data_IF_412163527382
#
_entry.id   IF_412163527382
#
_cell.length_a   1.000
_cell.length_b   1.000
_cell.length_c   1.000
_cell.angle_alpha   90.00
_cell.angle_beta   90.00
_cell.angle_gamma   90.00
#
_symmetry.space_group_name_H-M   'P 1'
#
loop_
_entity.id
_entity.type
_entity.pdbx_description
1 polymer ?
#
# COMPACT_ATOMS: atom_id res chain seq x y z
N UNK A 1 24.93 12.64 2.77
CA UNK A 1 24.77 12.01 1.96
C UNK A 1 22.73 11.94 1.72
N UNK A 2 22.54 11.69 0.42
CA UNK A 2 20.80 12.13 0.28
C UNK A 2 20.34 10.45 0.58
N UNK A 3 18.97 10.95 1.27
CA UNK A 3 18.46 10.39 1.65
C UNK A 3 17.46 9.55 0.49
N UNK A 4 17.69 7.75 0.68
CA UNK A 4 16.93 7.23 0.57
C UNK A 4 15.06 6.62 0.73
N UNK A 5 14.07 7.31 0.20
CA UNK A 5 13.10 7.25 0.58
C UNK A 5 11.90 6.19 0.18
N UNK A 6 11.15 5.78 1.19
CA UNK A 6 10.05 5.01 0.64
C UNK A 6 8.87 6.10 1.00
N UNK A 7 8.00 6.07 -0.28
CA UNK A 7 6.40 6.40 0.15
C UNK A 7 5.73 5.86 0.29
N UNK A 8 4.53 5.68 1.24
CA UNK A 8 3.62 4.42 1.49
C UNK A 8 2.43 5.47 1.79
N UNK A 9 1.55 4.56 1.10
CA UNK A 9 -0.11 5.25 1.33
C UNK A 9 -0.49 4.65 2.35
N UNK A 10 -1.33 5.01 3.34
CA UNK A 10 -1.67 4.30 4.37
C UNK A 10 -0.92 3.65 5.62
N UNK A 11 0.24 4.53 5.85
CA UNK A 11 1.41 3.81 7.09
C UNK A 11 1.12 4.56 8.07
N UNK A 12 -0.37 4.86 8.66
CA UNK A 12 -0.70 4.86 10.17
C UNK A 12 -1.32 3.89 10.88
N UNK A 13 -1.75 2.49 10.11
CA UNK A 13 -2.43 1.65 10.95
C UNK A 13 -1.46 0.12 10.48
N UNK A 14 -2.07 -0.72 10.69
CA UNK A 14 -1.86 -2.34 10.17
C UNK A 14 -0.72 -2.78 9.90
N UNK A 15 -0.86 -3.14 8.76
CA UNK A 15 0.39 -3.59 8.10
C UNK A 15 1.18 -2.49 7.27
N UNK A 16 0.51 -1.67 7.08
CA UNK A 16 1.35 -0.26 6.41
C UNK A 16 1.96 0.42 7.92
N UNK A 17 1.99 0.84 8.71
CA UNK A 17 2.26 0.97 10.01
C UNK A 17 3.35 -0.04 10.36
N UNK A 18 2.98 -1.41 10.25
CA UNK A 18 4.47 -2.31 10.24
C UNK A 18 5.62 -2.42 9.64
N UNK A 19 5.15 -1.59 8.51
CA UNK A 19 6.10 -1.49 7.40
C UNK A 19 6.93 -0.16 7.60
N UNK A 20 5.99 0.84 7.34
CA UNK A 20 7.00 2.05 8.35
C UNK A 20 8.09 2.01 9.43
N UNK A 21 7.68 1.46 10.52
CA UNK A 21 8.34 1.16 11.62
C UNK A 21 9.57 0.25 11.56
N UNK A 22 9.40 -0.86 10.58
CA UNK A 22 10.45 -1.54 10.20
C UNK A 22 11.41 -1.00 8.77
N UNK A 23 10.78 -0.28 7.77
CA UNK A 23 11.98 0.39 7.00
C UNK A 23 12.85 1.23 7.55
N UNK A 24 12.03 2.51 8.50
CA UNK A 24 12.45 3.53 9.34
C UNK A 24 14.18 2.65 9.92
N UNK A 25 13.87 1.32 10.76
CA UNK A 25 14.98 0.63 11.43
C UNK A 25 15.89 -0.20 10.36
N UNK A 26 15.76 -0.11 9.11
CA UNK A 26 16.52 -0.46 7.94
C UNK A 26 16.48 0.64 7.61
N UNK A 27 16.97 2.08 8.26
CA UNK A 27 17.97 3.54 7.55
C UNK A 27 16.68 4.10 6.41
N UNK A 28 15.62 3.73 6.10
CA UNK A 28 14.92 4.90 5.21
C UNK A 28 14.49 5.29 5.68
N UNK A 29 14.35 6.96 4.91
CA UNK A 29 13.45 7.87 4.89
C UNK A 29 11.82 7.69 4.28
N UNK A 30 10.99 7.83 5.53
CA UNK A 30 9.81 7.72 4.99
C UNK A 30 8.54 8.83 5.16
N UNK A 31 8.09 8.84 3.56
CA UNK A 31 7.03 9.77 3.58
C UNK A 31 5.66 9.07 3.19
N UNK A 32 4.99 9.41 4.12
CA UNK A 32 3.56 8.79 4.61
C UNK A 32 2.26 9.71 4.07
N UNK A 33 1.47 9.12 2.77
CA UNK A 33 0.12 9.87 2.74
C UNK A 33 -0.97 9.44 3.43
N UNK A 34 -1.58 9.84 4.33
CA UNK A 34 -3.32 9.19 4.53
C UNK A 34 -3.89 10.42 5.35
N UNK A 35 -5.06 10.05 5.50
CA UNK A 35 -6.14 11.08 5.70
C UNK A 35 -5.80 11.52 7.80
N UNK A 36 -5.28 10.60 8.47
CA UNK A 36 -6.10 10.49 9.60
C UNK A 36 -4.76 11.54 10.06
N UNK A 37 -5.15 12.92 10.60
CA UNK A 37 -4.11 14.06 11.41
C UNK A 37 -3.29 13.42 12.11
N UNK A 38 -5.00 13.04 13.13
CA UNK A 38 -3.53 12.60 14.85
C UNK A 38 -2.82 11.76 14.51
N UNK A 39 -3.06 10.70 14.17
CA UNK A 39 -2.38 9.41 13.71
C UNK A 39 -1.32 9.59 12.98
N UNK A 40 -1.24 10.71 12.43
CA UNK A 40 0.08 10.92 11.62
C UNK A 40 0.93 11.97 12.19
N UNK A 41 0.24 13.14 13.02
CA UNK A 41 1.22 13.85 14.38
C UNK A 41 1.89 12.50 15.08
N UNK A 42 1.33 11.84 15.89
CA UNK A 42 2.17 10.54 16.57
C UNK A 42 2.94 9.69 16.17
N UNK A 43 2.94 9.52 14.53
CA UNK A 43 4.05 9.00 14.29
C UNK A 43 5.37 9.91 13.80
N UNK A 44 4.48 11.03 13.33
CA UNK A 44 5.52 12.49 13.42
C UNK A 44 6.97 12.64 14.37
N UNK A 45 5.82 12.51 15.60
CA UNK A 45 6.63 12.65 16.43
C UNK A 45 7.09 11.29 17.63
N UNK A 46 7.11 10.34 17.04
CA UNK A 46 7.58 8.92 17.10
C UNK A 46 8.81 8.98 16.32
N UNK A 47 9.06 9.07 14.89
CA UNK A 47 10.06 8.74 14.13
C UNK A 47 10.74 9.73 14.15
N UNK A 48 10.20 11.16 13.95
CA UNK A 48 11.01 11.95 13.81
C UNK A 48 11.56 12.49 12.54
N UNK A 49 13.24 12.64 12.87
CA UNK A 49 14.09 13.04 11.31
C UNK A 49 14.16 12.01 10.30
N UNK A 50 13.48 10.96 10.62
CA UNK A 50 13.09 9.49 9.39
C UNK A 50 11.86 9.81 8.84
N UNK A 51 11.19 10.46 9.48
CA UNK A 51 9.72 10.63 9.07
C UNK A 51 9.24 11.63 8.36
N UNK A 52 8.05 11.56 7.29
CA UNK A 52 7.46 12.94 7.26
C UNK A 52 6.10 12.63 6.77
N UNK A 53 4.85 12.92 7.48
CA UNK A 53 3.59 12.81 6.92
C UNK A 53 3.33 14.03 6.31
N UNK A 54 2.18 13.62 5.50
CA UNK A 54 1.19 14.28 4.43
C UNK A 54 -0.17 14.03 4.52
N UNK A 55 -0.67 15.26 5.12
CA UNK A 55 -2.27 14.31 5.34
C UNK A 55 -2.96 14.92 4.24
N UNK A 56 -4.10 14.17 3.70
CA UNK A 56 -4.70 14.36 2.57
C UNK A 56 -5.19 12.88 2.22
N UNK A 57 -6.13 13.29 1.50
CA UNK A 57 -6.62 11.78 0.09
C UNK A 57 -6.09 11.50 -0.41
N UNK A 58 -5.75 10.41 -1.20
CA UNK A 58 -5.11 9.98 -2.26
C UNK A 58 -5.87 9.67 -3.53
N UNK A 59 -7.50 10.06 -3.45
CA UNK A 59 -7.78 9.81 -4.52
C UNK A 59 -8.02 11.98 -5.09
N UNK A 60 -7.59 12.31 -4.33
CA UNK A 60 -7.19 13.91 -5.06
C UNK A 60 -6.24 13.92 -5.69
N UNK A 61 -6.29 14.47 -6.97
CA UNK A 61 -5.10 14.17 -7.67
C UNK A 61 -4.09 15.50 -7.57
N UNK A 62 -4.78 16.61 -6.66
CA UNK A 62 -3.60 18.03 -6.57
C UNK A 62 -3.39 17.31 -5.45
N UNK A 63 -3.47 16.96 -4.64
CA UNK A 63 -3.17 16.57 -3.23
C UNK A 63 -1.71 15.53 -3.37
N UNK A 64 -2.04 14.10 -4.10
CA UNK A 64 -1.32 13.35 -4.82
C UNK A 64 -0.26 13.92 -5.55
N UNK A 65 -0.11 14.82 -6.38
CA UNK A 65 0.34 15.92 -7.04
C UNK A 65 2.17 17.15 -6.36
N UNK A 66 1.29 17.31 -5.82
CA UNK A 66 1.42 18.40 -4.86
C UNK A 66 2.67 17.45 -3.57
N UNK A 67 2.11 16.71 -2.94
CA UNK A 67 2.99 15.47 -2.02
C UNK A 67 4.21 15.17 -2.68
N UNK A 68 3.95 14.54 -3.96
CA UNK A 68 5.12 13.66 -4.69
C UNK A 68 6.04 14.55 -5.00
N UNK A 69 5.44 15.59 -5.53
CA UNK A 69 6.82 16.74 -5.82
C UNK A 69 7.57 17.40 -5.05
N UNK A 70 6.80 17.53 -3.63
CA UNK A 70 7.45 17.84 -2.15
C UNK A 70 8.63 17.18 -1.91
N UNK A 71 8.00 15.71 -1.94
CA UNK A 71 9.18 14.75 -1.64
C UNK A 71 9.91 13.99 -2.43
N UNK A 72 10.29 14.96 -3.50
CA UNK A 72 11.16 14.50 -4.80
C UNK A 72 12.19 15.68 -3.94
N UNK A 73 11.98 16.64 -3.73
CA UNK A 73 12.63 17.59 -3.45
C UNK A 73 13.33 17.35 -1.97
N UNK A 74 12.93 16.26 -1.38
CA UNK A 74 13.62 15.91 0.10
C UNK A 74 14.66 14.55 0.04
N UNK A 75 14.81 14.07 -1.19
CA UNK A 75 15.92 12.88 -1.46
C UNK A 75 15.45 12.10 -2.47
N UNK A 76 16.24 11.13 -2.71
CA UNK A 76 15.99 9.88 -3.58
C UNK A 76 14.74 9.08 -3.69
N UNK A 77 13.28 8.95 -4.41
CA UNK A 77 12.39 8.44 -3.72
C UNK A 77 13.16 6.63 -4.88
N UNK A 78 13.57 5.96 -3.92
CA UNK A 78 13.70 4.70 -4.08
C UNK A 78 12.70 3.29 -4.36
N UNK A 79 11.32 3.51 -3.22
CA UNK A 79 10.12 2.74 -3.12
C UNK A 79 9.10 4.10 -2.80
N UNK A 80 7.99 3.13 -3.80
CA UNK A 80 6.45 3.64 -3.85
C UNK A 80 5.88 2.54 -3.40
N UNK A 81 5.12 2.45 -1.96
CA UNK A 81 4.56 1.33 -1.51
C UNK A 81 3.09 1.82 -1.40
N UNK A 82 2.25 1.20 -2.28
CA UNK A 82 0.60 1.24 -2.30
C UNK A 82 -0.05 0.76 -1.34
N UNK A 83 -0.31 0.56 -0.16
CA UNK A 83 -1.10 -0.18 0.47
C UNK A 83 -2.29 0.84 1.74
N UNK A 84 -2.60 1.66 1.01
CA UNK A 84 -4.30 2.56 1.55
C UNK A 84 -5.28 1.98 0.99
N UNK A 85 -6.30 1.47 1.68
CA UNK A 85 -7.44 0.59 1.48
C UNK A 85 -8.35 0.89 2.44
N UNK A 86 -9.99 0.53 2.24
CA UNK A 86 -10.74 0.53 2.31
C UNK A 86 -11.90 -0.20 1.72
N UNK A 87 -12.21 -1.57 2.65
CA UNK A 87 -13.02 -2.70 1.94
C UNK A 87 -14.70 -2.27 2.88
N UNK A 88 -15.61 -2.84 1.71
CA UNK A 88 -16.84 -2.92 1.74
C UNK A 88 -17.47 -4.15 2.12
N UNK A 89 -17.76 -5.12 3.01
CA UNK A 89 -18.60 -6.36 2.87
C UNK A 89 -19.89 -6.21 3.55
N UNK A 90 -20.76 -6.28 2.43
CA UNK A 90 -22.10 -6.22 2.68
C UNK A 90 -22.30 -7.30 1.39
N UNK A 91 -24.07 -7.94 1.47
CA UNK A 91 -24.72 -8.78 0.55
C UNK A 91 -23.87 -7.96 -0.87
N UNK A 92 -24.73 -7.86 -2.28
CA UNK A 92 -24.76 -7.82 -3.37
C UNK A 92 -25.75 -6.67 -3.48
N UNK A 93 -27.09 -7.13 -3.01
CA UNK A 93 -28.13 -6.62 -2.99
C UNK A 93 -28.20 -5.21 -2.04
N UNK A 94 -27.15 -4.87 -1.30
CA UNK A 94 -27.25 -4.06 -0.41
C UNK A 94 -25.86 -2.75 -0.73
N UNK A 95 -25.40 -2.76 -2.04
CA UNK A 95 -24.42 -2.15 -2.68
C UNK A 95 -25.09 -0.35 -2.38
N UNK A 96 -25.04 0.40 -2.25
CA UNK A 96 -24.89 1.89 -2.63
C UNK A 96 -23.65 2.35 -3.19
N UNK A 97 -23.95 3.73 -4.18
CA UNK A 97 -22.67 4.26 -4.74
C UNK A 97 -21.80 4.77 -4.19
N UNK A 98 -21.72 4.91 -2.70
CA UNK A 98 -21.10 4.96 -1.99
C UNK A 98 -20.47 3.78 -1.79
N UNK A 99 -20.53 2.76 -1.12
CA UNK A 99 -19.86 1.64 -1.09
C UNK A 99 -18.97 2.19 -2.37
N UNK A 100 -19.53 1.85 -3.44
CA UNK A 100 -18.74 1.42 -4.38
C UNK A 100 -17.52 2.81 -4.77
N UNK A 101 -17.93 3.73 -4.28
CA UNK A 101 -16.96 4.98 -4.20
C UNK A 101 -15.84 4.98 -3.38
N UNK A 102 -16.33 4.39 -2.25
CA UNK A 102 -15.70 3.35 -0.83
C UNK A 102 -13.94 2.38 -1.40
N UNK A 103 -15.20 1.43 -2.19
CA UNK A 103 -14.17 0.18 -2.27
C UNK A 103 -12.82 0.52 -3.30
N UNK A 104 -13.62 1.98 -4.22
CA UNK A 104 -12.62 1.66 -5.68
C UNK A 104 -11.56 2.78 -5.56
N UNK A 105 -11.72 3.81 -3.82
CA UNK A 105 -10.60 4.59 -3.90
C UNK A 105 -9.26 4.20 -3.38
N UNK A 106 -9.14 2.82 -3.03
CA UNK A 106 -7.56 2.42 -2.67
C UNK A 106 -6.56 2.08 -4.53
N UNK A 107 -8.27 1.54 -5.20
CA UNK A 107 -7.34 1.59 -6.84
C UNK A 107 -7.10 2.84 -7.13
N UNK A 108 -8.01 4.02 -7.24
CA UNK A 108 -7.56 4.92 -7.79
C UNK A 108 -6.92 5.60 -7.10
N UNK A 109 -6.10 5.76 -6.24
CA UNK A 109 -4.85 6.28 -5.24
C UNK A 109 -3.77 5.60 -5.59
N UNK A 110 -3.83 4.21 -5.97
CA UNK A 110 -2.69 3.33 -6.35
C UNK A 110 -2.71 4.17 -7.87
N UNK A 111 -3.39 3.97 -8.36
CA UNK A 111 -3.03 4.76 -9.83
C UNK A 111 -2.39 6.22 -9.69
N UNK A 112 -3.25 7.11 -9.08
CA UNK A 112 -2.94 8.58 -9.34
C UNK A 112 -1.55 8.27 -8.17
N UNK A 113 -1.32 7.53 -7.41
CA UNK A 113 0.53 7.65 -7.09
C UNK A 113 1.27 7.24 -7.92
N UNK A 114 1.47 5.95 -8.02
CA UNK A 114 1.98 5.82 -8.85
C UNK A 114 2.31 6.63 -10.40
N UNK A 115 1.56 7.41 -10.94
CA UNK A 115 1.31 7.80 -12.04
C UNK A 115 2.19 9.15 -11.47
N UNK A 116 2.08 9.52 -10.52
CA UNK A 116 2.77 11.03 -9.88
C UNK A 116 4.31 10.56 -9.62
N UNK A 117 4.63 8.97 -8.61
CA UNK A 117 5.89 8.91 -8.58
C UNK A 117 6.62 8.60 -9.84
N UNK A 118 5.83 7.74 -11.07
CA UNK A 118 6.87 7.51 -12.52
C UNK A 118 7.36 8.86 -13.25
N UNK A 119 5.99 10.43 -13.30
CA UNK A 119 6.47 11.18 -13.37
C UNK A 119 7.58 12.29 -13.16
N UNK A 120 7.78 11.83 -11.58
CA UNK A 120 9.22 12.47 -10.95
C UNK A 120 10.64 11.50 -10.89
N UNK A 121 10.29 10.13 -11.45
CA UNK A 121 11.28 9.32 -11.43
C UNK A 121 11.54 8.16 -12.62
N UNK A 122 11.01 9.10 -13.95
CA UNK A 122 10.87 8.41 -15.00
C UNK A 122 12.34 7.39 -15.99
N UNK A 123 13.12 8.05 -15.22
CA UNK A 123 14.53 7.24 -15.53
C UNK A 123 15.46 6.69 -14.22
N UNK A 124 14.88 6.32 -12.83
CA UNK A 124 15.51 6.26 -12.20
C UNK A 124 15.02 4.54 -11.39
N UNK A 125 15.98 4.02 -10.73
CA UNK A 125 15.47 2.94 -10.17
C UNK A 125 14.53 3.07 -8.98
N UNK A 126 13.35 3.34 -9.26
CA UNK A 126 11.86 3.16 -8.75
C UNK A 126 11.39 1.66 -8.77
N UNK A 127 11.59 0.78 -6.99
CA UNK A 127 10.43 -0.02 -7.28
C UNK A 127 8.76 0.19 -6.47
N UNK A 128 8.11 -0.01 -7.09
CA UNK A 128 6.35 0.31 -7.30
C UNK A 128 6.07 -1.24 -6.55
N UNK A 129 5.75 -1.21 -4.72
CA UNK A 129 4.78 -2.35 -4.13
C UNK A 129 3.86 -2.12 -4.31
N UNK A 130 3.01 -2.92 -5.11
CA UNK A 130 1.36 -3.38 -4.82
C UNK A 130 0.67 -3.85 -4.15
N UNK A 131 0.14 -3.67 -2.50
CA UNK A 131 -0.40 -4.43 -1.43
C UNK A 131 -1.28 -4.60 -2.12
N UNK A 132 -2.06 -5.65 -2.44
CA UNK A 132 -3.41 -6.64 -3.04
C UNK A 132 -3.82 -7.11 -2.11
N UNK A 133 -4.23 -8.70 -2.42
CA UNK A 133 -5.28 -9.71 -1.40
C UNK A 133 -5.29 -10.66 -2.10
N UNK A 134 -5.04 -11.72 -1.31
CA UNK A 134 -5.35 -12.91 -2.20
C UNK A 134 -6.68 -13.20 -2.81
N UNK A 135 -7.39 -12.07 -2.32
CA UNK A 135 -8.88 -12.00 -3.22
C UNK A 135 -8.60 -11.42 -4.50
N UNK A 136 -7.33 -11.10 -4.58
CA UNK A 136 -7.05 -10.49 -6.43
C UNK A 136 -6.94 -12.02 -6.97
N UNK A 137 -6.89 -13.25 -6.66
CA UNK A 137 -6.48 -13.93 -7.24
C UNK A 137 -7.70 -15.24 -7.29
N UNK A 138 -9.03 -15.62 -6.57
CA UNK A 138 -9.84 -15.84 -6.24
C UNK A 138 -11.00 -15.23 -6.09
N UNK A 139 -12.38 -15.35 -6.63
CA UNK A 139 -13.46 -14.71 -5.76
C UNK A 139 -13.77 -15.13 -4.08
N UNK A 140 -14.67 -14.48 -3.28
CA UNK A 140 -14.66 -15.16 -1.89
C UNK A 140 -16.47 -14.86 -1.71
N UNK A 141 -16.94 -15.34 -1.01
CA UNK A 141 -18.33 -15.17 -0.90
C UNK A 141 -18.26 -13.72 0.12
N UNK A 142 -19.29 -13.24 0.05
CA UNK A 142 -19.47 -11.70 0.77
C UNK A 142 -18.94 -10.60 0.45
N UNK A 143 -17.50 -10.89 -0.69
CA UNK A 143 -16.30 -9.77 -0.74
C UNK A 143 -16.37 -10.05 -2.23
N UNK A 144 -17.90 -9.76 -2.83
CA UNK A 144 -17.92 -9.16 -4.07
C UNK A 144 -17.42 -7.91 -4.64
N UNK A 145 -18.01 -6.74 -4.00
CA UNK A 145 -16.91 -5.33 -4.34
C UNK A 145 -15.30 -5.72 -4.14
N UNK A 146 -15.17 -5.99 -2.71
CA UNK A 146 -13.47 -6.15 -2.90
C UNK A 146 -12.98 -6.71 -3.82
N UNK A 147 -13.37 -8.15 -3.81
CA UNK A 147 -12.51 -8.90 -5.03
C UNK A 147 -12.44 -7.84 -6.18
N UNK A 148 -13.62 -7.39 -6.65
CA UNK A 148 -13.33 -6.70 -7.92
C UNK A 148 -12.48 -5.51 -7.66
N UNK A 149 -12.61 -4.79 -7.31
CA UNK A 149 -11.80 -3.61 -6.32
C UNK A 149 -9.90 -4.42 -6.63
N UNK A 150 -9.32 -5.88 -6.01
CA UNK A 150 -8.71 -5.98 -5.96
C UNK A 150 -8.25 -6.84 -7.32
N UNK A 151 -8.97 -7.42 -8.13
CA UNK A 151 -8.78 -7.85 -9.48
C UNK A 151 -8.24 -6.91 -10.22
N UNK A 152 -8.76 -5.90 -10.26
CA UNK A 152 -8.83 -4.38 -10.85
C UNK A 152 -7.11 -3.56 -10.51
N UNK A 153 -7.05 -3.91 -9.23
CA UNK A 153 -5.59 -3.58 -8.91
C UNK A 153 -4.51 -4.66 -9.27
N UNK A 154 -4.71 -5.73 -9.66
CA UNK A 154 -4.29 -6.61 -10.39
C UNK A 154 -4.06 -6.47 -11.92
N UNK A 155 -4.77 -6.17 -12.24
CA UNK A 155 -4.55 -5.83 -14.13
C UNK A 155 -4.19 -4.51 -14.24
N UNK A 156 -4.23 -3.61 -13.49
CA UNK A 156 -3.50 -2.74 -13.31
C UNK A 156 -2.21 -3.28 -13.12
N UNK A 157 -1.42 -3.70 -11.70
CA UNK A 157 -0.10 -3.90 -11.36
C UNK A 157 0.69 -4.98 -12.90
N UNK A 158 -0.65 -5.59 -12.76
CA UNK A 158 0.27 -7.00 -14.44
C UNK A 158 0.91 -5.98 -15.82
N UNK A 159 -0.09 -5.33 -16.23
CA UNK A 159 0.11 -4.16 -17.20
C UNK A 159 0.99 -3.53 -17.26
N UNK A 160 1.47 -2.55 -16.43
CA UNK A 160 2.69 -1.81 -15.26
C UNK A 160 3.71 -2.84 -15.27
N UNK A 161 3.70 -4.36 -15.08
CA UNK A 161 5.31 -5.35 -15.42
C UNK A 161 5.21 -5.30 -16.50
N UNK A 162 4.20 -5.08 -17.49
CA UNK A 162 4.57 -5.57 -19.08
C UNK A 162 5.01 -3.70 -19.46
N UNK A 163 4.58 -2.76 -19.15
CA UNK A 163 5.13 -1.85 -19.76
C UNK A 163 6.40 -0.75 -19.35
N UNK A 164 6.90 -1.51 -18.17
CA UNK A 164 8.15 -1.32 -17.28
C UNK A 164 9.32 -2.38 -17.87
N UNK A 165 9.24 -3.24 -18.67
CA UNK A 165 9.73 -4.53 -18.63
C UNK A 165 11.51 -3.76 -19.22
N UNK A 166 11.95 -4.73 -19.24
CA UNK A 166 13.38 -3.99 -19.49
C UNK A 166 14.05 -2.76 -19.00
N UNK A 167 13.28 -1.98 -18.42
CA UNK A 167 13.49 -0.92 -17.64
C UNK A 167 14.10 -0.83 -16.23
N UNK A 168 15.03 0.26 -15.53
CA UNK A 168 15.22 0.39 -14.03
C UNK A 168 14.16 0.18 -13.15
N UNK A 169 12.45 0.66 -13.79
CA UNK A 169 11.47 0.62 -12.88
C UNK A 169 11.14 -0.51 -12.80
N UNK A 170 10.65 -1.25 -11.48
CA UNK A 170 10.31 -2.96 -10.77
C UNK A 170 8.75 -2.79 -10.34
N UNK A 171 8.18 -3.19 -10.58
CA UNK A 171 6.55 -3.44 -10.43
C UNK A 171 6.32 -4.59 -9.44
N UNK A 172 5.83 -4.80 -8.15
CA UNK A 172 6.03 -5.99 -7.18
C UNK A 172 4.42 -6.32 -6.87
N UNK A 173 3.66 -6.97 -7.25
CA UNK A 173 2.58 -7.49 -6.66
C UNK A 173 2.50 -8.19 -5.30
N UNK A 174 2.15 -7.86 -3.88
CA UNK A 174 1.94 -8.49 -2.89
C UNK A 174 0.50 -9.21 -2.43
N UNK A 175 0.37 -10.17 -2.44
CA UNK A 175 -1.05 -11.27 -2.21
C UNK A 175 -1.28 -11.61 -0.97
N UNK A 176 -1.13 -10.92 0.13
CA UNK A 176 -1.59 -11.37 1.74
C UNK A 176 -3.07 -11.83 1.40
N UNK A 177 -3.25 -13.18 2.52
CA UNK A 177 -3.94 -13.50 3.49
C UNK A 177 -4.75 -12.57 4.11
N UNK A 178 -5.56 -12.81 5.14
CA UNK A 178 -5.90 -12.24 6.00
C UNK A 178 -4.84 -11.96 6.86
N UNK A 179 -4.69 -10.65 7.86
CA UNK A 179 -4.06 -9.93 8.46
C UNK A 179 -4.71 -9.64 9.86
N UNK A 180 -4.03 -9.81 11.10
CA UNK A 180 -4.83 -9.11 12.10
C UNK A 180 -4.40 -7.91 12.31
N UNK A 181 -5.22 -6.87 11.91
CA UNK A 181 -5.40 -5.62 11.61
C UNK A 181 -7.04 -5.07 11.85
N UNK A 182 -6.84 -3.34 12.42
CA UNK A 182 -7.98 -2.67 12.41
C UNK A 182 -8.60 -2.26 11.28
N UNK A 183 -8.19 -2.92 10.13
CA UNK A 183 -8.45 -3.48 9.05
C UNK A 183 -10.26 -3.95 8.80
N UNK A 184 -10.68 -4.78 10.34
CA UNK A 184 -11.55 -5.48 10.79
C UNK A 184 -12.72 -4.60 10.64
N UNK A 185 -12.05 -3.39 11.86
CA UNK A 185 -12.87 -2.89 12.72
C UNK A 185 -14.54 -2.15 12.12
N UNK A 186 -14.38 -1.66 11.45
CA UNK A 186 -15.93 -1.42 10.41
C UNK A 186 -16.77 -2.36 9.73
N UNK A 187 -16.38 -3.51 9.80
CA UNK A 187 -16.29 -4.85 9.14
C UNK A 187 -16.89 -6.04 9.87
N UNK A 188 -16.67 -5.80 11.72
CA UNK A 188 -16.94 -6.65 12.40
C UNK A 188 -18.26 -7.70 12.66
N UNK A 189 -19.04 -7.30 11.63
CA UNK A 189 -20.19 -8.12 11.31
C UNK A 189 -19.76 -9.36 10.19
N UNK A 190 -19.16 -9.29 9.51
CA UNK A 190 -18.33 -10.22 8.29
C UNK A 190 -17.34 -10.95 9.19
N UNK A 191 -16.12 -10.16 10.03
CA UNK A 191 -15.09 -10.73 10.39
C UNK A 191 -14.84 -10.51 12.04
N UNK A 192 -15.49 -11.53 12.50
CA UNK A 192 -15.16 -11.29 14.22
C UNK A 192 -13.74 -11.27 14.90
N UNK A 193 -13.45 -10.46 16.29
CA UNK A 193 -12.77 -10.42 16.66
C UNK A 193 -12.27 -11.37 16.75
N UNK A 194 -12.59 -12.82 17.36
CA UNK A 194 -12.24 -13.96 17.44
C UNK A 194 -11.31 -14.78 16.23
N UNK A 195 -12.16 -14.53 15.15
CA UNK A 195 -11.53 -14.65 14.30
C UNK A 195 -10.69 -14.05 13.64
N UNK A 196 -10.18 -12.83 13.47
CA UNK A 196 -9.12 -12.12 13.12
C UNK A 196 -8.30 -12.24 13.87
N UNK A 197 -8.41 -12.75 15.00
CA UNK A 197 -7.01 -12.69 15.96
C UNK A 197 -6.21 -14.47 15.34
N UNK A 198 -6.94 -14.88 14.65
CA UNK A 198 -6.38 -16.08 14.29
C UNK A 198 -5.48 -16.02 13.15
N UNK A 199 -5.75 -14.67 12.44
CA UNK A 199 -5.12 -14.01 11.22
C UNK A 199 -3.45 -14.04 11.27
N UNK A 200 -2.54 -13.94 10.38
CA UNK A 200 -1.58 -13.16 10.19
C UNK A 200 -0.78 -12.03 10.98
N UNK A 201 0.29 -12.16 11.55
CA UNK A 201 0.75 -10.77 12.09
C UNK A 201 1.00 -9.99 11.15
N UNK A 202 0.42 -8.57 10.93
CA UNK A 202 0.47 -7.72 10.09
C UNK A 202 2.72 -7.37 9.87
N UNK A 203 3.37 -7.67 11.32
CA UNK A 203 4.53 -7.65 11.77
C UNK A 203 5.52 -8.46 10.72
N UNK A 204 5.19 -9.93 10.68
CA UNK A 204 5.60 -10.61 9.75
C UNK A 204 5.76 -10.79 8.89
N UNK A 205 4.36 -10.07 8.56
CA UNK A 205 4.03 -9.89 6.70
C UNK A 205 4.68 -8.74 6.09
N UNK A 206 4.95 -7.99 7.07
CA UNK A 206 6.09 -6.52 6.48
C UNK A 206 7.56 -6.97 7.16
N UNK A 207 7.89 -8.03 7.37
CA UNK A 207 9.08 -8.28 7.59
C UNK A 207 9.39 -9.19 6.18
N UNK A 208 8.40 -10.07 5.55
CA UNK A 208 8.60 -10.85 3.82
C UNK A 208 8.48 -9.92 3.29
N UNK A 209 8.09 -8.97 3.38
CA UNK A 209 7.59 -7.86 2.21
C UNK A 209 9.21 -6.75 2.33
N UNK A 210 9.59 -6.65 3.38
CA UNK A 210 11.17 -5.53 2.90
C UNK A 210 12.05 -6.49 2.66
N UNK A 211 12.02 -7.72 3.36
CA UNK A 211 13.19 -8.32 3.50
C UNK A 211 13.11 -9.04 1.46
N UNK A 212 12.31 -8.54 0.86
CA UNK A 212 12.16 -9.20 -0.56
C UNK A 212 12.29 -7.67 -1.13
N UNK A 213 11.99 -6.64 -0.90
CA UNK A 213 12.10 -5.42 -1.53
C UNK A 213 13.38 -4.68 -1.84
N UNK A 214 13.94 -5.10 -0.35
CA UNK A 214 14.78 -3.90 -0.28
C UNK A 214 16.43 -4.66 -0.62
N UNK A 215 16.22 -6.17 -0.29
CA UNK A 215 17.25 -7.34 -0.48
C UNK A 215 18.33 -7.43 -1.93
N UNK A 216 17.40 -7.75 -2.98
CA UNK A 216 17.74 -7.43 -3.89
C UNK A 216 17.88 -6.90 -4.92
N UNK A 217 19.33 -6.48 -5.50
CA UNK A 217 19.25 -5.46 -6.67
C UNK A 217 19.82 -6.24 -8.10
N UNK A 218 19.78 -7.15 -8.23
CA UNK A 218 20.24 -8.40 -9.57
C UNK A 218 18.99 -9.07 -9.77
N UNK A 219 17.76 -9.14 -8.87
CA UNK A 219 17.07 -10.16 -9.02
C UNK A 219 15.68 -8.99 -8.83
N UNK A 220 14.79 -9.51 -9.68
CA UNK A 220 13.02 -9.02 -10.41
C UNK A 220 12.55 -10.22 -9.20
N UNK A 221 12.44 -9.41 -8.11
CA UNK A 221 10.76 -10.18 -7.49
C UNK A 221 9.30 -9.62 -7.99
N UNK A 222 9.01 -10.55 -8.63
CA UNK A 222 7.72 -9.78 -9.48
C UNK A 222 6.49 -10.16 -8.52
N UNK A 223 5.95 -10.90 -8.08
CA UNK A 223 4.56 -11.41 -6.74
C UNK A 223 5.89 -11.86 -5.86
N UNK A 224 4.54 -11.81 -4.69
CA UNK A 224 4.49 -12.24 -3.15
C UNK A 224 3.07 -12.63 -2.71
N UNK A 225 3.18 -13.93 -2.89
CA UNK A 225 2.14 -14.87 -2.50
C UNK A 225 2.14 -14.86 -0.36
N UNK A 226 1.64 -14.41 0.49
CA UNK A 226 2.02 -14.92 1.83
C UNK A 226 0.30 -15.37 2.59
N UNK A 227 0.78 -16.54 2.73
CA UNK A 227 -0.68 -17.22 3.20
C UNK A 227 -0.23 -17.38 4.78
N UNK A 228 -1.25 -17.90 5.42
CA UNK A 228 -1.26 -18.17 7.12
C UNK A 228 -1.20 -20.51 6.52
N UNK A 229 -0.16 -20.91 7.67
CA UNK A 229 -0.11 -22.32 7.55
C UNK A 229 -1.00 -22.89 8.35
#
# INVERSE_FOLDING_TARGET
MEKDILIITGGCSGLGFEIVRQAIARGLFICNLARNKEKMEKLDSLFQSNYKGFVGDITDEKFVSDSIHQIAALGNIKYLVNCAEKACFKKPVEYTSEDVNTSLAGLKGMVLCTTEALKVKEESNLKIVNIMSSAALKGNKGEALYCATKWGERGYTESLKEAYKGTTVKVIGIYPGGMNTEFWDESRHYVTEEKSSTFMNPKDVATVILDNILNYSSLNVADIKIERN
#
